data_IF_652583195773
#
_entry.id   IF_652583195773
#
_cell.length_a   1.000
_cell.length_b   1.000
_cell.length_c   1.000
_cell.angle_alpha   90.00
_cell.angle_beta   90.00
_cell.angle_gamma   90.00
#
_symmetry.space_group_name_H-M   'P 1'
#
loop_
_entity.id
_entity.type
_entity.pdbx_description
1 polymer ?
#
# COMPACT_ATOMS: atom_id res chain seq x y z
N UNK A 1 16.97 3.76 3.77
CA UNK A 1 16.95 3.10 4.98
C UNK A 1 15.38 2.07 4.56
N UNK A 2 15.66 1.12 4.09
CA UNK A 2 14.10 0.15 3.60
C UNK A 2 13.74 -0.88 4.72
N UNK A 3 12.36 -0.47 5.79
CA UNK A 3 12.26 -0.63 6.61
C UNK A 3 10.95 -1.38 6.11
N UNK A 4 11.18 -2.84 6.40
CA UNK A 4 10.46 -3.85 5.89
C UNK A 4 9.51 -4.42 7.59
N UNK A 5 8.01 -4.18 7.41
CA UNK A 5 7.08 -4.46 8.68
C UNK A 5 6.14 -5.58 7.92
N UNK A 6 6.89 -7.18 7.82
CA UNK A 6 5.86 -7.62 7.69
C UNK A 6 4.80 -8.60 9.08
N UNK A 7 5.28 -7.99 10.28
CA UNK A 7 4.40 -8.01 11.01
C UNK A 7 4.94 -6.96 11.99
N UNK A 8 5.02 -6.03 12.86
CA UNK A 8 5.79 -5.40 13.93
C UNK A 8 5.76 -6.02 15.40
N UNK A 9 6.87 -6.09 15.36
CA UNK A 9 7.17 -6.56 16.55
C UNK A 9 8.17 -5.27 17.41
N UNK A 10 7.36 -4.05 17.93
CA UNK A 10 8.18 -3.28 18.64
C UNK A 10 9.50 -3.22 17.94
N UNK A 11 10.09 -1.26 17.27
CA UNK A 11 11.44 -0.88 16.88
C UNK A 11 11.38 0.50 18.25
N UNK A 12 12.50 -0.47 18.39
CA UNK A 12 13.26 1.31 19.37
C UNK A 12 13.75 2.52 18.83
N UNK A 13 13.51 3.60 19.57
CA UNK A 13 13.67 5.25 18.93
C UNK A 13 15.66 4.98 18.95
N UNK A 14 15.89 5.28 17.32
CA UNK A 14 17.37 5.90 17.28
C UNK A 14 16.90 7.10 16.35
N UNK A 15 17.84 8.37 16.82
CA UNK A 15 17.58 9.60 15.31
C UNK A 15 18.75 8.98 14.54
N UNK A 16 18.31 9.26 13.28
CA UNK A 16 19.58 10.76 12.48
C UNK A 16 19.08 10.96 11.15
N UNK A 17 19.45 11.90 11.08
CA UNK A 17 19.04 12.88 9.48
C UNK A 17 19.70 12.72 8.28
N UNK A 18 19.95 11.26 7.38
CA UNK A 18 19.50 10.80 6.34
C UNK A 18 18.68 9.86 5.99
N UNK A 19 18.25 9.68 4.71
CA UNK A 19 17.78 7.95 4.45
C UNK A 19 17.16 7.76 2.76
N UNK A 20 17.42 7.89 1.74
CA UNK A 20 16.91 7.27 0.54
C UNK A 20 15.18 6.32 0.87
N UNK A 21 14.39 6.10 -0.01
CA UNK A 21 13.45 5.31 -0.13
C UNK A 21 12.92 4.27 1.30
N UNK A 22 11.72 4.28 1.19
CA UNK A 22 11.16 3.17 2.21
C UNK A 22 9.77 2.99 1.96
N UNK A 23 9.48 1.62 2.24
CA UNK A 23 8.50 0.26 1.91
C UNK A 23 7.33 -0.10 2.84
N UNK A 24 6.44 -0.24 2.83
CA UNK A 24 5.52 -0.72 3.98
C UNK A 24 4.65 -1.30 3.31
N UNK A 25 3.94 -2.53 4.39
CA UNK A 25 3.52 -3.80 3.85
C UNK A 25 2.44 -4.34 4.84
N UNK A 26 1.70 -4.16 4.69
CA UNK A 26 0.01 -4.76 5.09
C UNK A 26 0.37 -4.17 7.04
N UNK A 27 0.80 -4.48 7.97
CA UNK A 27 0.94 -4.19 9.74
C UNK A 27 2.11 -2.97 10.03
N UNK A 28 2.85 -2.69 8.18
CA UNK A 28 3.42 -1.38 8.49
C UNK A 28 2.71 0.04 8.98
N UNK A 29 1.56 0.19 9.10
CA UNK A 29 0.71 1.17 9.68
C UNK A 29 0.03 1.08 10.56
N UNK A 30 0.52 0.11 11.45
CA UNK A 30 0.05 -0.28 12.77
C UNK A 30 1.60 -0.03 13.74
N UNK A 31 2.29 0.77 13.45
CA UNK A 31 3.79 0.63 13.54
C UNK A 31 3.75 2.54 14.47
N UNK A 32 4.36 2.76 15.46
CA UNK A 32 4.69 4.18 15.94
C UNK A 32 3.25 5.22 15.60
N UNK A 33 2.11 4.41 16.15
CA UNK A 33 0.64 5.18 15.94
C UNK A 33 0.68 6.91 16.32
N UNK A 34 1.66 7.10 17.92
CA UNK A 34 1.60 8.25 18.02
C UNK A 34 2.21 9.25 17.89
N UNK A 35 3.57 8.97 16.80
CA UNK A 35 4.39 9.40 16.44
C UNK A 35 3.87 10.13 14.91
N UNK A 36 3.66 11.55 15.06
CA UNK A 36 2.97 12.45 13.96
C UNK A 36 3.97 12.36 12.49
N UNK A 37 5.28 11.87 12.46
CA UNK A 37 5.90 11.54 11.88
C UNK A 37 6.30 10.64 10.88
N UNK A 38 5.64 9.72 11.69
CA UNK A 38 5.67 8.39 10.88
C UNK A 38 4.24 8.10 10.13
N UNK A 39 2.94 8.40 10.84
CA UNK A 39 1.60 9.16 10.11
C UNK A 39 1.94 9.71 8.91
N UNK A 40 2.52 10.53 9.04
CA UNK A 40 2.86 11.63 7.96
C UNK A 40 3.82 10.37 6.65
N UNK A 41 4.30 9.99 7.04
CA UNK A 41 5.19 9.39 6.24
C UNK A 41 4.65 8.17 5.69
N UNK A 42 4.10 7.67 5.91
CA UNK A 42 2.95 6.16 6.06
C UNK A 42 1.92 7.26 5.13
N UNK A 43 1.80 8.12 5.08
CA UNK A 43 0.28 8.30 4.84
C UNK A 43 -0.87 8.16 5.45
N UNK A 44 -1.16 7.12 6.39
CA UNK A 44 -1.93 6.76 6.99
C UNK A 44 -1.77 5.87 8.65
N UNK A 45 -2.71 5.93 9.46
CA UNK A 45 -2.57 4.71 10.35
C UNK A 45 -3.59 4.13 10.71
N UNK A 46 -3.49 2.64 10.94
CA UNK A 46 -4.25 1.36 10.21
C UNK A 46 -5.22 2.20 11.58
N UNK A 47 -6.35 1.26 11.18
CA UNK A 47 -7.74 1.49 12.45
C UNK A 47 -8.31 0.37 12.60
N UNK A 48 -8.53 -0.47 12.07
CA UNK A 48 -9.27 -1.83 12.20
C UNK A 48 -9.06 -2.49 10.60
N UNK A 49 -10.09 -3.67 10.83
CA UNK A 49 -10.42 -4.27 9.57
C UNK A 49 -11.62 -5.27 10.19
N UNK A 50 -12.20 -5.60 8.82
CA UNK A 50 -13.95 -6.34 8.75
C UNK A 50 -12.97 -7.75 9.21
N UNK A 51 -13.86 -8.92 9.26
CA UNK A 51 -13.63 -10.37 8.96
C UNK A 51 -12.74 -10.04 7.30
N UNK A 52 -11.62 -11.18 7.93
CA UNK A 52 -11.14 -11.63 6.31
C UNK A 52 -11.99 -11.84 5.45
N UNK A 53 -11.76 -11.60 4.06
CA UNK A 53 -13.07 -12.27 2.98
C UNK A 53 -12.70 -11.52 1.50
N UNK A 54 -13.49 -11.91 0.53
CA UNK A 54 -13.19 -11.12 -0.83
C UNK A 54 -13.66 -10.05 -1.07
N UNK A 55 -13.00 -9.04 -1.20
CA UNK A 55 -13.25 -7.65 -1.68
C UNK A 55 -12.48 -7.76 -3.43
N UNK A 56 -13.57 -6.75 -4.49
CA UNK A 56 -13.15 -6.46 -5.32
C UNK A 56 -12.91 -5.04 -5.40
N UNK A 57 -10.97 -5.01 -5.72
CA UNK A 57 -9.75 -3.81 -5.74
C UNK A 57 -9.98 -3.40 -7.43
N UNK A 58 -10.32 -1.92 -7.40
CA UNK A 58 -9.96 -0.94 -8.30
C UNK A 58 -8.94 -0.51 -8.78
N UNK A 59 -7.69 -0.75 -9.64
CA UNK A 59 -6.62 -0.09 -10.03
C UNK A 59 -6.77 1.63 -10.38
N UNK A 60 -6.22 2.09 -9.54
CA UNK A 60 -5.56 3.78 -9.89
C UNK A 60 -4.17 3.66 -10.79
N UNK A 61 -3.74 4.04 -11.65
CA UNK A 61 -2.36 4.57 -12.46
C UNK A 61 -2.23 3.16 -12.82
N UNK A 62 -2.44 2.64 -14.03
CA UNK A 62 -2.54 1.47 -14.68
C UNK A 62 -1.29 1.31 -14.90
N UNK A 63 -0.57 2.22 -15.08
CA UNK A 63 0.89 2.79 -15.94
C UNK A 63 2.02 2.14 -15.03
N UNK A 64 1.80 2.10 -13.26
CA UNK A 64 2.86 1.75 -12.57
C UNK A 64 3.41 1.03 -12.01
N UNK A 65 4.07 0.24 -11.76
CA UNK A 65 4.79 -0.99 -12.06
C UNK A 65 4.41 -2.25 -10.92
N UNK A 66 3.66 -1.67 -9.87
CA UNK A 66 3.22 -2.30 -8.55
C UNK A 66 1.72 -2.93 -9.11
N UNK A 67 1.35 -2.24 -10.46
CA UNK A 67 -0.27 -2.55 -10.65
C UNK A 67 -0.52 -2.62 -11.94
N UNK A 68 0.55 -2.99 -12.96
CA UNK A 68 0.56 -2.71 -14.33
C UNK A 68 0.02 -4.54 -14.96
N UNK A 69 0.14 -5.69 -13.99
CA UNK A 69 0.00 -6.71 -14.02
C UNK A 69 -0.94 -7.13 -13.68
N UNK A 70 -1.95 -6.06 -12.86
CA UNK A 70 -3.71 -6.20 -12.68
C UNK A 70 -4.38 -5.84 -13.72
N UNK A 71 -5.82 -6.64 -13.85
CA UNK A 71 -6.41 -6.46 -14.49
C UNK A 71 -7.32 -4.70 -13.54
N UNK A 72 -7.63 -4.30 -14.84
CA UNK A 72 -8.40 -3.17 -14.13
C UNK A 72 -9.28 -3.05 -12.87
N UNK A 73 -9.98 -4.35 -12.65
CA UNK A 73 -10.39 -5.05 -11.41
C UNK A 73 -10.46 -5.66 -11.62
N UNK A 74 -9.99 -6.57 -9.81
CA UNK A 74 -9.42 -7.42 -9.23
C UNK A 74 -9.62 -8.22 -7.99
N UNK A 75 -10.50 -9.24 -7.84
CA UNK A 75 -11.14 -10.01 -7.19
C UNK A 75 -9.75 -10.43 -6.04
N UNK A 76 -9.53 -10.10 -4.96
CA UNK A 76 -8.86 -10.73 -3.99
C UNK A 76 -9.19 -10.75 -2.60
N UNK A 77 -9.08 -12.05 -2.00
CA UNK A 77 -9.13 -12.89 -0.37
C UNK A 77 -8.17 -11.98 0.42
N UNK A 78 -8.63 -10.67 1.28
CA UNK A 78 -7.19 -10.52 2.45
C UNK A 78 -8.35 -9.35 3.34
N UNK A 79 -7.80 -9.48 4.65
CA UNK A 79 -7.65 -8.17 5.52
C UNK A 79 -7.98 -6.72 4.78
N UNK A 80 -9.41 -6.54 4.61
CA UNK A 80 -9.67 -4.59 3.91
C UNK A 80 -9.43 -3.59 5.16
N UNK A 81 -8.34 -3.41 5.06
CA UNK A 81 -7.57 -2.36 6.40
C UNK A 81 -8.32 -0.97 5.92
N UNK A 82 -8.41 -0.54 7.74
CA UNK A 82 -9.29 0.93 7.58
C UNK A 82 -8.10 1.44 8.25
N UNK A 83 -8.50 3.04 8.03
CA UNK A 83 -7.41 4.17 8.07
C UNK A 83 -7.89 4.70 8.98
N UNK A 84 -7.28 5.63 9.90
CA UNK A 84 -7.64 6.59 10.45
C UNK A 84 -7.90 8.37 9.71
N UNK A 85 -6.89 7.96 8.64
CA UNK A 85 -7.65 9.52 8.06
C UNK A 85 -7.26 8.97 6.24
N UNK A 86 -7.66 9.54 5.36
CA UNK A 86 -7.45 9.03 4.37
C UNK A 86 -6.17 9.86 3.62
N UNK A 87 -5.10 9.11 3.10
CA UNK A 87 -3.76 9.10 2.82
C UNK A 87 -4.22 10.11 1.67
N UNK A 88 -4.80 10.21 0.96
CA UNK A 88 -5.08 11.37 -0.16
C UNK A 88 -4.67 12.27 0.57
N UNK A 89 -4.91 12.56 1.79
CA UNK A 89 -4.76 14.21 2.43
C UNK A 89 -3.53 14.55 2.86
N UNK A 90 -2.98 13.47 2.40
CA UNK A 90 -0.93 13.50 2.52
C UNK A 90 -0.28 13.85 1.10
N UNK A 91 -0.86 13.97 0.07
CA UNK A 91 -0.58 14.50 -0.94
C UNK A 91 0.04 12.86 -1.95
N UNK A 92 -0.74 12.03 -1.55
CA UNK A 92 -0.26 10.56 -1.87
C UNK A 92 -1.22 9.97 -3.48
N UNK A 93 -0.38 9.46 -4.05
CA UNK A 93 -1.53 8.73 -4.89
C UNK A 93 -1.54 7.25 -5.12
N UNK A 94 -3.35 6.97 -5.44
CA UNK A 94 -3.83 5.88 -4.93
C UNK A 94 -2.89 4.60 -6.33
N UNK A 95 -2.88 3.70 -5.80
CA UNK A 95 -2.63 2.10 -7.03
C UNK A 95 -3.78 1.33 -6.44
N UNK A 96 -4.37 1.07 -5.88
CA UNK A 96 -5.23 0.38 -5.26
C UNK A 96 -6.48 0.57 -4.51
N UNK A 97 -7.77 0.78 -4.72
CA UNK A 97 -8.67 0.79 -3.99
C UNK A 97 -9.83 -0.21 -3.46
N UNK A 98 -10.32 -0.15 -2.46
CA UNK A 98 -11.50 -1.26 -2.09
C UNK A 98 -12.68 -0.68 -3.00
N UNK A 99 -13.94 -1.64 -3.49
CA UNK A 99 -14.99 -1.07 -3.97
C UNK A 99 -15.84 -1.13 -2.57
N UNK A 100 -16.45 -0.53 -1.96
CA UNK A 100 -17.11 -0.53 -1.10
C UNK A 100 -18.82 -1.22 -1.04
N UNK A 101 -19.04 -1.55 -2.21
CA UNK A 101 -20.19 -2.35 -2.28
C UNK A 101 -20.05 -3.76 -2.48
N UNK A 102 -18.51 -4.38 -2.96
CA UNK A 102 -18.13 -5.35 -2.86
C UNK A 102 -17.81 -6.30 -1.12
N UNK A 103 -17.66 -5.85 0.11
CA UNK A 103 -17.30 -6.32 0.94
C UNK A 103 -18.20 -5.60 2.14
N UNK A 104 -18.53 -6.71 3.26
CA UNK A 104 -19.09 -6.38 4.44
C UNK A 104 -17.96 -5.17 5.61
N UNK A 105 -17.93 -3.99 5.56
CA UNK A 105 -16.97 -3.16 6.30
C UNK A 105 -17.22 -3.34 7.61
N UNK A 106 -18.16 -3.79 8.48
CA UNK A 106 -18.17 -4.14 9.90
C UNK A 106 -16.99 -4.78 10.29
N UNK A 107 -16.56 -3.86 11.22
CA UNK A 107 -14.89 -3.95 11.80
C UNK A 107 -15.31 -4.95 12.71
N UNK A 108 -14.68 -6.22 13.10
CA UNK A 108 -14.43 -7.11 13.75
C UNK A 108 -13.27 -7.15 14.98
N UNK A 109 -11.86 -6.36 14.32
CA UNK A 109 -10.91 -6.47 15.24
C UNK A 109 -10.52 -4.98 14.75
N UNK A 110 -9.07 -4.37 15.80
CA UNK A 110 -8.35 -3.07 15.23
C UNK A 110 -9.12 -1.96 16.22
N UNK A 111 -10.11 -1.65 16.66
CA UNK A 111 -11.06 -0.57 17.10
C UNK A 111 -11.42 0.31 16.45
N UNK A 112 -12.41 1.64 16.50
CA UNK A 112 -13.41 2.92 15.45
C UNK A 112 -12.77 1.96 13.94
N UNK A 113 -14.41 2.18 13.77
CA UNK A 113 -14.41 1.99 12.78
C UNK A 113 -14.33 3.28 11.71
N UNK A 114 -13.31 3.54 10.86
CA UNK A 114 -13.10 4.76 10.81
C UNK A 114 -14.42 5.65 9.82
N UNK A 115 -15.02 7.14 9.79
CA UNK A 115 -15.79 7.65 9.19
C UNK A 115 -15.77 7.64 7.86
N UNK A 116 -14.39 7.66 7.02
CA UNK A 116 -14.18 7.46 5.53
C UNK A 116 -15.18 6.22 5.14
N UNK A 117 -15.49 5.53 5.48
CA UNK A 117 -15.51 3.67 5.04
C UNK A 117 -17.08 3.31 4.81
N UNK A 118 -17.80 4.12 5.72
CA UNK A 118 -19.19 3.85 5.59
C UNK A 118 -20.49 4.12 5.28
N UNK A 119 -20.18 5.18 4.14
CA UNK A 119 -21.07 5.89 3.87
C UNK A 119 -21.48 5.63 2.09
N UNK A 120 -22.41 5.04 1.81
CA UNK A 120 -23.01 4.88 0.44
C UNK A 120 -22.48 5.73 -0.43
N UNK A 121 -21.96 5.29 -1.27
CA UNK A 121 -21.59 6.70 -2.28
C UNK A 121 -20.13 7.27 -1.53
N UNK A 122 -19.40 7.08 -0.85
CA UNK A 122 -17.58 7.61 -0.01
C UNK A 122 -16.96 6.86 -0.91
N UNK A 123 -15.60 8.05 -0.62
CA UNK A 123 -14.84 8.08 -1.71
C UNK A 123 -14.09 6.33 -1.27
N UNK A 124 -13.58 5.77 -2.42
CA UNK A 124 -13.10 4.50 -2.68
C UNK A 124 -12.12 4.01 -1.36
N UNK A 125 -11.84 2.66 -1.03
CA UNK A 125 -11.09 2.75 0.35
C UNK A 125 -9.61 2.48 0.16
N UNK A 126 -9.04 3.23 -0.11
CA UNK A 126 -7.20 3.16 -0.04
C UNK A 126 -7.03 2.28 0.60
N UNK A 127 -6.38 1.53 -0.83
CA UNK A 127 -5.56 0.31 0.31
C UNK A 127 -3.98 -0.25 -0.18
N UNK A 128 -3.76 0.40 -1.65
CA UNK A 128 -2.31 0.58 -1.85
C UNK A 128 -1.82 1.60 -2.81
N UNK A 129 -1.00 2.64 -2.50
CA UNK A 129 -0.45 4.03 -2.88
C UNK A 129 1.12 4.06 -2.62
N UNK A 130 1.16 4.95 -3.25
CA UNK A 130 2.59 6.04 -3.52
C UNK A 130 2.83 6.92 -3.22
N UNK A 131 4.46 7.38 -3.27
CA UNK A 131 4.29 8.89 -2.95
C UNK A 131 5.90 8.92 -3.34
N UNK A 132 6.21 9.76 -4.64
CA UNK A 132 7.76 9.84 -5.19
C UNK A 132 8.53 11.67 -4.66
N UNK A 133 9.43 11.60 -4.64
CA UNK A 133 10.04 12.68 -4.41
C UNK A 133 9.79 14.19 -4.86
N UNK A 134 9.10 14.28 -5.70
CA UNK A 134 7.93 14.95 -6.23
C UNK A 134 6.97 15.70 -5.43
N UNK A 135 6.22 14.90 -4.32
CA UNK A 135 5.38 15.37 -3.50
C UNK A 135 5.60 15.56 -2.25
N UNK A 136 5.37 17.00 -2.02
CA UNK A 136 5.85 17.44 -0.94
C UNK A 136 5.61 17.12 0.36
N UNK A 137 6.00 16.60 1.46
CA UNK A 137 5.51 16.51 2.60
C UNK A 137 4.90 17.64 3.27
N UNK A 138 4.72 17.96 4.48
CA UNK A 138 4.13 18.87 5.48
C UNK A 138 5.63 19.96 5.80
N UNK A 139 5.56 21.09 5.47
CA UNK A 139 6.72 21.93 5.16
C UNK A 139 7.65 21.97 6.07
N UNK A 140 7.90 21.21 7.14
CA UNK A 140 8.63 20.87 8.40
C UNK A 140 9.21 19.52 8.14
N UNK A 141 9.11 18.54 6.94
CA UNK A 141 9.42 17.24 6.84
C UNK A 141 10.10 17.16 5.20
N UNK A 142 11.73 17.38 5.78
CA UNK A 142 12.21 17.06 4.07
C UNK A 142 12.16 15.60 3.90
N UNK A 143 11.55 15.17 2.91
CA UNK A 143 12.11 14.07 2.36
C UNK A 143 11.70 13.80 0.55
N UNK A 144 12.75 13.59 0.25
CA UNK A 144 13.21 13.79 -0.98
C UNK A 144 13.23 11.98 -1.79
N UNK A 145 12.17 11.29 -1.06
CA UNK A 145 12.20 9.58 -1.67
C UNK A 145 10.82 9.23 -1.63
N UNK A 146 10.97 7.85 -2.53
CA UNK A 146 9.84 7.26 -2.35
C UNK A 146 9.58 6.48 -1.55
N UNK A 147 7.96 6.40 -1.29
CA UNK A 147 7.04 5.36 -0.61
C UNK A 147 6.47 4.97 -1.39
N UNK A 148 6.19 3.11 -1.13
CA UNK A 148 5.32 2.55 -1.91
C UNK A 148 4.71 1.66 -0.08
N UNK A 149 3.39 1.43 -0.42
CA UNK A 149 2.23 1.22 0.87
C UNK A 149 1.41 -0.12 0.53
N UNK A 150 0.82 -0.71 0.83
CA UNK A 150 0.26 -1.70 0.45
C UNK A 150 -0.34 -2.50 1.41
N UNK A 151 -1.56 -2.61 1.81
CA UNK A 151 -2.41 -2.75 2.83
C UNK A 151 -2.91 -4.42 2.69
N UNK A 152 -2.20 -5.22 1.75
CA UNK A 152 -2.63 -6.28 1.58
C UNK A 152 -1.43 -7.28 1.86
N UNK A 153 -1.60 -8.40 2.15
CA UNK A 153 -0.97 -9.51 2.44
C UNK A 153 -1.48 -10.40 3.39
N UNK A 154 -2.13 -10.68 4.50
CA UNK A 154 -2.62 -11.24 5.46
C UNK A 154 -2.51 -12.48 5.09
N UNK A 155 -3.29 -13.52 3.99
CA UNK A 155 -3.18 -14.48 3.69
C UNK A 155 -2.19 -14.96 3.37
N UNK A 156 -1.10 -16.22 4.16
CA UNK A 156 -0.11 -16.80 3.60
C UNK A 156 -0.24 -17.46 2.17
N UNK A 157 -1.49 -18.01 2.03
CA UNK A 157 -2.14 -18.68 0.77
C UNK A 157 -1.62 -17.70 -0.22
N UNK A 158 -2.15 -16.16 -0.63
CA UNK A 158 -1.32 -15.05 -1.30
C UNK A 158 -0.27 -15.10 -1.36
N UNK A 159 0.93 -15.47 -0.68
CA UNK A 159 2.20 -15.04 -0.95
C UNK A 159 2.60 -16.50 -2.26
N UNK A 160 2.03 -17.54 -1.14
CA UNK A 160 2.25 -18.90 -2.01
C UNK A 160 1.83 -19.23 -3.45
N UNK A 161 0.68 -18.61 -3.59
CA UNK A 161 -0.37 -19.25 -4.91
C UNK A 161 -1.04 -18.29 -5.87
N UNK A 162 -0.83 -16.35 -5.34
CA UNK A 162 -0.99 -15.55 -5.91
C UNK A 162 -0.25 -14.83 -6.72
N UNK A 163 0.09 -14.96 -8.06
CA UNK A 163 0.89 -14.60 -9.04
C UNK A 163 0.50 -13.12 -8.99
N UNK A 164 -0.61 -12.60 -9.76
CA UNK A 164 -1.09 -11.17 -9.57
C UNK A 164 -0.34 -10.52 -8.58
N UNK A 165 -0.87 -10.70 -7.02
CA UNK A 165 -0.35 -10.30 -5.84
C UNK A 165 0.64 -10.34 -5.82
N UNK A 166 1.84 -11.41 -6.09
CA UNK A 166 3.50 -11.29 -5.91
C UNK A 166 3.72 -10.62 -7.05
N UNK A 167 3.38 -10.41 -7.83
CA UNK A 167 3.62 -9.22 -9.31
C UNK A 167 3.82 -7.84 -8.69
N UNK A 168 2.50 -7.53 -8.13
CA UNK A 168 2.02 -6.55 -7.26
C UNK A 168 3.33 -6.28 -6.20
N UNK A 169 3.54 -6.86 -5.52
CA UNK A 169 4.63 -6.66 -4.66
C UNK A 169 6.18 -6.72 -5.32
N UNK A 170 6.59 -7.55 -5.88
CA UNK A 170 7.86 -7.03 -7.07
C UNK A 170 8.08 -6.02 -7.96
N UNK A 171 6.73 -5.39 -8.79
CA UNK A 171 6.68 -4.12 -9.03
C UNK A 171 6.57 -2.74 -8.03
N UNK A 172 6.11 -3.25 -7.26
CA UNK A 172 6.20 -2.05 -5.76
C UNK A 172 7.71 -2.19 -5.12
N UNK A 173 8.31 -2.72 -5.10
CA UNK A 173 10.23 -2.93 -4.88
C UNK A 173 10.64 -2.63 -6.23
N UNK A 174 10.50 -3.05 -7.47
CA UNK A 174 11.36 -2.43 -8.35
C UNK A 174 11.17 -0.90 -8.81
N UNK A 175 10.06 0.02 -8.72
CA UNK A 175 9.39 1.25 -8.42
C UNK A 175 10.20 1.67 -7.41
N UNK A 176 10.56 1.36 -6.14
CA UNK A 176 10.97 1.98 -5.05
C UNK A 176 12.27 2.00 -5.39
N UNK A 177 13.21 0.67 -5.91
CA UNK A 177 14.25 0.91 -5.97
C UNK A 177 15.09 1.63 -7.23
N UNK A 178 13.95 2.44 -8.19
CA UNK A 178 14.55 2.91 -9.32
C UNK A 178 14.89 2.13 -10.36
N UNK A 179 14.60 0.50 -10.53
CA UNK A 179 14.55 -0.06 -11.30
C UNK A 179 13.94 -0.30 -12.45
N UNK A 180 14.57 -0.05 -14.05
CA UNK A 180 13.93 0.49 -14.36
C UNK A 180 13.26 -1.27 -15.42
N UNK A 181 12.34 -1.40 -14.90
CA UNK A 181 11.18 -2.50 -16.07
C UNK A 181 11.25 -2.04 -17.37
N UNK A 182 12.79 -2.43 -18.19
CA UNK A 182 12.61 -2.71 -19.54
C UNK A 182 11.58 -3.93 -19.55
N UNK A 183 10.54 -3.65 -20.38
CA UNK A 183 9.89 -5.34 -20.79
C UNK A 183 10.30 -5.45 -21.92
N UNK A 184 11.70 -6.25 -21.61
CA UNK A 184 12.24 -7.31 -23.01
C UNK A 184 11.11 -8.39 -22.71
N UNK A 185 10.02 -8.48 -23.70
CA UNK A 185 9.46 -9.56 -24.35
C UNK A 185 10.41 -10.25 -24.80
N UNK A 186 10.61 -11.76 -24.45
CA UNK A 186 11.71 -12.75 -24.90
C UNK A 186 11.43 -12.74 -26.43
N UNK A 187 12.68 -12.62 -26.86
CA UNK A 187 12.77 -12.35 -28.22
C UNK A 187 13.21 -13.41 -28.75
N UNK A 188 12.53 -14.31 -29.73
CA UNK A 188 12.69 -15.47 -30.31
C UNK A 188 13.54 -15.34 -31.21
N UNK A 189 14.86 -15.43 -30.77
CA UNK A 189 15.99 -15.92 -32.47
C UNK A 189 16.08 -17.20 -32.64
N UNK A 190 15.42 -16.64 -33.95
CA UNK A 190 16.03 -17.91 -34.98
C UNK A 190 16.27 -17.36 -35.66
N UNK A 191 18.01 -18.37 -35.53
CA UNK A 191 18.84 -18.18 -36.60
C UNK A 191 18.86 -18.19 -37.51
N UNK A 192 20.01 -17.74 -38.54
CA UNK A 192 20.15 -18.41 -40.04
C UNK A 192 21.39 -19.22 -40.04
#
# INVERSE_FOLDING_TARGET
MVVILPRCTRIDTESNTSLANRKASHAATTALTTESFYGNLTGAFFSGHPEIQSATYQVSNPTHPAVSSLPPTWEHYDEIYQYHQDPRENNIILLLSAIQSSYSATATSGGVVSPIQLTPGGPPQPIAWFRDASHQLAPDLIHNGRLFQTGLGHAKETWLYDTLFRDHIYGGIQWLLGLNVTNSAPGVTTGI
#
